data_IF_194514922753
#
_entry.id   IF_194514922753
#
_cell.length_a   1.000
_cell.length_b   1.000
_cell.length_c   1.000
_cell.angle_alpha   90.00
_cell.angle_beta   90.00
_cell.angle_gamma   90.00
#
_symmetry.space_group_name_H-M   'P 1'
#
loop_
_entity.id
_entity.type
_entity.pdbx_description
1 polymer ?
#
# COMPACT_ATOMS: atom_id res chain seq x y z
N UNK A 1 6.61 16.02 -0.19
CA UNK A 1 6.93 15.23 0.77
C UNK A 1 7.99 14.17 0.65
N UNK A 2 8.47 13.82 -0.34
CA UNK A 2 9.83 12.88 -1.06
C UNK A 2 11.12 13.51 -1.51
N UNK A 3 10.61 14.88 -2.28
CA UNK A 3 11.95 15.27 -3.31
C UNK A 3 11.61 15.08 -4.50
N UNK A 4 10.56 13.72 -4.59
CA UNK A 4 10.64 13.47 -5.86
C UNK A 4 9.91 14.32 -6.80
N UNK A 5 10.14 14.56 -8.15
CA UNK A 5 9.56 15.34 -8.97
C UNK A 5 9.20 14.46 -10.59
N UNK A 6 7.98 14.24 -10.69
CA UNK A 6 7.67 12.87 -11.90
C UNK A 6 7.67 11.80 -11.25
N UNK A 7 6.83 10.87 -11.99
CA UNK A 7 7.46 9.51 -12.13
C UNK A 7 8.31 9.07 -11.61
N UNK A 8 9.20 9.50 -13.13
CA UNK A 8 10.75 8.68 -13.36
C UNK A 8 11.92 9.58 -12.41
N UNK A 9 11.23 10.52 -11.43
CA UNK A 9 12.23 11.63 -11.07
C UNK A 9 12.75 12.31 -12.26
N UNK A 10 12.46 12.62 -13.41
CA UNK A 10 12.77 14.02 -14.36
C UNK A 10 11.56 14.71 -14.29
N UNK A 11 10.83 15.12 -13.55
CA UNK A 11 9.83 16.27 -13.57
C UNK A 11 8.25 16.31 -14.40
N UNK A 12 8.68 14.78 -15.36
CA UNK A 12 7.35 14.95 -16.21
C UNK A 12 6.35 14.22 -15.18
N UNK A 13 5.16 14.75 -16.12
CA UNK A 13 3.46 14.29 -15.75
C UNK A 13 3.30 12.72 -16.91
N UNK A 14 2.35 12.29 -16.36
CA UNK A 14 2.34 10.89 -16.97
C UNK A 14 0.61 11.59 -17.76
N UNK A 15 0.21 10.42 -18.43
CA UNK A 15 -0.67 10.93 -19.11
C UNK A 15 -1.67 10.10 -18.55
N UNK A 16 -3.06 10.39 -18.44
CA UNK A 16 -4.34 10.23 -17.65
C UNK A 16 -5.41 9.65 -18.77
N UNK A 17 -5.56 8.40 -18.97
CA UNK A 17 -6.89 7.79 -19.62
C UNK A 17 -8.15 7.43 -18.78
N UNK A 18 -9.30 7.99 -19.30
CA UNK A 18 -10.77 7.77 -18.73
C UNK A 18 -11.60 7.37 -19.77
N UNK A 19 -12.98 7.02 -19.47
CA UNK A 19 -14.14 5.73 -19.94
C UNK A 19 -12.95 4.61 -21.29
N UNK A 20 -12.05 4.58 -20.43
CA UNK A 20 -11.56 3.09 -21.17
C UNK A 20 -12.69 1.89 -20.99
N UNK A 21 -12.77 1.27 -22.16
CA UNK A 21 -13.45 0.37 -22.28
C UNK A 21 -15.30 0.60 -22.31
N UNK A 22 -15.71 -0.22 -22.04
CA UNK A 22 -17.21 0.03 -21.98
C UNK A 22 -17.29 -0.69 -20.91
N UNK A 23 -17.96 -0.12 -19.27
CA UNK A 23 -18.26 -1.16 -18.10
C UNK A 23 -16.88 -1.78 -17.54
N UNK A 24 -15.72 -1.00 -17.32
CA UNK A 24 -14.76 -1.81 -17.12
C UNK A 24 -14.46 -1.42 -15.79
N UNK A 25 -14.34 -2.69 -14.85
CA UNK A 25 -13.77 -2.35 -13.74
C UNK A 25 -12.79 -2.61 -13.08
N UNK A 26 -11.91 -1.59 -14.15
CA UNK A 26 -10.51 -1.50 -13.17
C UNK A 26 -9.91 -0.53 -13.61
N UNK A 27 -8.58 -0.11 -13.27
CA UNK A 27 -7.63 0.85 -13.39
C UNK A 27 -6.06 0.44 -13.34
N UNK A 28 -5.25 0.78 -13.81
CA UNK A 28 -3.98 0.48 -14.42
C UNK A 28 -2.63 1.16 -14.66
N UNK A 29 -2.01 1.11 -14.26
CA UNK A 29 -0.55 1.94 -14.45
C UNK A 29 -0.15 0.79 -15.87
N UNK A 30 0.78 1.52 -17.01
CA UNK A 30 0.96 0.86 -18.12
C UNK A 30 2.31 1.93 -18.22
N UNK A 31 3.77 1.02 -17.97
CA UNK A 31 5.18 1.38 -18.92
C UNK A 31 5.65 2.09 -19.98
N UNK A 32 4.86 1.16 -21.05
CA UNK A 32 4.47 1.56 -22.47
C UNK A 32 4.68 2.85 -22.91
N UNK A 33 3.01 3.05 -22.39
CA UNK A 33 2.31 4.35 -22.90
C UNK A 33 2.85 5.34 -21.31
N UNK A 34 3.47 5.23 -20.62
CA UNK A 34 3.92 6.26 -19.31
C UNK A 34 2.39 6.42 -18.88
N UNK A 35 1.40 6.24 -18.62
CA UNK A 35 -0.25 6.52 -18.83
C UNK A 35 -0.77 5.67 -17.29
N UNK A 36 -1.59 6.39 -16.66
CA UNK A 36 -3.04 5.54 -15.95
C UNK A 36 -4.06 5.69 -16.55
N UNK A 37 -4.89 4.83 -16.69
CA UNK A 37 -6.04 4.11 -17.39
C UNK A 37 -6.69 3.73 -16.58
N UNK A 38 -8.44 4.50 -16.50
CA UNK A 38 -9.36 4.17 -15.69
C UNK A 38 -10.60 3.76 -16.19
N UNK A 39 -11.29 2.70 -15.99
CA UNK A 39 -12.29 2.48 -16.04
C UNK A 39 -13.62 3.43 -15.63
N UNK A 40 -14.95 3.24 -16.31
CA UNK A 40 -15.59 3.78 -15.85
C UNK A 40 -16.93 2.99 -14.73
N UNK A 41 -16.27 1.81 -14.24
CA UNK A 41 -17.07 0.67 -13.54
C UNK A 41 -18.52 0.36 -14.41
N UNK A 42 -19.01 -0.80 -13.54
CA UNK A 42 -20.08 -1.70 -14.18
C UNK A 42 -21.64 -0.72 -14.04
N UNK A 43 -20.92 0.24 -12.62
CA UNK A 43 -22.23 1.46 -11.88
C UNK A 43 -22.89 0.74 -11.15
N UNK A 44 -22.88 -0.83 -10.69
CA UNK A 44 -23.30 -1.70 -9.70
C UNK A 44 -22.41 -2.53 -8.90
N UNK A 45 -21.39 -3.29 -8.95
CA UNK A 45 -20.50 -2.91 -8.47
C UNK A 45 -19.09 -2.20 -7.67
N UNK A 46 -18.63 -1.68 -9.00
CA UNK A 46 -17.87 -0.55 -9.01
C UNK A 46 -18.40 0.64 -9.59
N UNK A 47 -18.13 2.01 -9.18
CA UNK A 47 -18.14 3.01 -10.55
C UNK A 47 -16.68 3.43 -11.20
N UNK A 48 -16.77 5.03 -11.51
CA UNK A 48 -15.35 5.51 -11.76
C UNK A 48 -14.12 5.10 -11.36
N UNK A 49 -12.90 4.52 -11.92
CA UNK A 49 -11.92 4.36 -10.61
C UNK A 49 -10.94 5.41 -10.36
N UNK A 50 -11.72 6.53 -10.29
CA UNK A 50 -10.80 7.93 -10.13
C UNK A 50 -10.30 8.23 -8.84
N UNK A 51 -10.79 7.89 -7.76
CA UNK A 51 -10.58 7.65 -6.32
C UNK A 51 -9.23 8.49 -5.98
N UNK A 52 -8.79 9.02 -5.27
CA UNK A 52 -7.57 9.81 -4.59
C UNK A 52 -6.78 8.42 -4.29
N UNK A 53 -7.04 7.57 -3.50
CA UNK A 53 -6.02 6.24 -3.43
C UNK A 53 -5.95 5.09 -4.59
N UNK A 54 -7.00 5.47 -5.02
CA UNK A 54 -7.14 4.54 -6.26
C UNK A 54 -6.03 5.49 -7.05
N UNK A 55 -5.91 6.45 -7.88
CA UNK A 55 -4.89 7.35 -8.50
C UNK A 55 -3.42 7.14 -7.68
N UNK A 56 -3.43 7.41 -6.56
CA UNK A 56 -2.12 7.43 -6.24
C UNK A 56 -1.54 6.26 -6.12
N UNK A 57 -2.80 4.84 -5.95
CA UNK A 57 -2.20 3.45 -6.19
C UNK A 57 -1.23 3.60 -7.90
N UNK A 58 -2.41 3.79 -8.79
CA UNK A 58 -1.47 3.76 -9.93
C UNK A 58 -0.24 4.47 -10.24
N UNK A 59 -0.33 6.02 -9.74
CA UNK A 59 0.97 6.66 -10.29
C UNK A 59 2.06 6.17 -9.40
N UNK A 60 2.13 5.11 -8.33
CA UNK A 60 2.92 4.60 -7.68
C UNK A 60 3.33 3.37 -8.06
N UNK A 61 2.77 2.67 -8.67
CA UNK A 61 3.37 1.38 -9.67
C UNK A 61 4.03 1.91 -10.49
N UNK A 62 4.02 3.03 -11.21
CA UNK A 62 5.08 3.85 -11.99
C UNK A 62 6.47 4.02 -11.22
N UNK A 63 6.24 5.13 -10.16
CA UNK A 63 7.23 5.15 -9.08
C UNK A 63 7.76 3.48 -8.60
N UNK A 64 7.46 2.40 -8.91
CA UNK A 64 8.37 1.56 -8.29
C UNK A 64 8.66 0.70 -9.50
N UNK A 65 7.76 0.84 -10.38
CA UNK A 65 8.60 0.48 -12.39
C UNK A 65 10.04 1.51 -12.60
N UNK A 66 10.05 2.31 -11.75
CA UNK A 66 11.25 3.79 -11.86
C UNK A 66 12.16 3.42 -10.60
N UNK A 67 12.02 2.19 -9.96
CA UNK A 67 12.76 2.38 -8.71
C UNK A 67 13.51 1.20 -8.31
N UNK A 68 12.77 0.06 -7.52
CA UNK A 68 12.61 -1.18 -7.11
C UNK A 68 12.67 -1.92 -8.32
N UNK A 69 11.72 -1.84 -9.33
CA UNK A 69 11.02 -2.49 -10.21
C UNK A 69 10.75 -3.91 -9.91
N UNK A 70 10.05 -4.11 -8.71
CA UNK A 70 9.43 -4.94 -8.16
C UNK A 70 8.68 -5.60 -8.89
N UNK A 71 9.21 -7.06 -9.33
CA UNK A 71 8.47 -8.30 -10.06
C UNK A 71 7.21 -8.36 -10.17
N UNK A 72 6.39 -8.16 -10.93
CA UNK A 72 4.94 -8.53 -10.42
C UNK A 72 4.76 -9.51 -10.83
N UNK A 73 5.14 -10.58 -9.45
CA UNK A 73 4.75 -11.84 -9.29
C UNK A 73 5.49 -12.50 -7.92
N UNK A 74 4.45 -13.28 -7.07
CA UNK A 74 5.13 -14.02 -6.35
C UNK A 74 5.40 -12.85 -4.93
N UNK A 75 6.16 -12.72 -4.05
CA UNK A 75 6.50 -11.93 -3.44
C UNK A 75 6.66 -10.35 -3.50
N UNK A 76 7.09 -10.50 -4.20
CA UNK A 76 7.82 -9.21 -5.24
C UNK A 76 6.24 -8.39 -5.92
N UNK A 77 5.26 -9.13 -6.72
CA UNK A 77 4.21 -8.61 -6.84
C UNK A 77 3.32 -8.16 -5.63
N UNK A 78 3.23 -9.17 -4.32
CA UNK A 78 2.23 -8.56 -3.52
C UNK A 78 2.93 -7.59 -2.47
N UNK A 79 4.22 -7.01 -3.09
CA UNK A 79 4.70 -6.23 -2.35
C UNK A 79 5.28 -4.72 -3.30
N UNK A 80 4.74 -5.11 -4.53
CA UNK A 80 4.57 -3.91 -5.59
C UNK A 80 3.35 -3.52 -5.36
N UNK A 81 2.27 -4.43 -5.30
CA UNK A 81 0.77 -3.87 -4.89
C UNK A 81 0.55 -3.55 -3.32
N UNK A 82 1.61 -3.66 -2.52
CA UNK A 82 1.53 -3.10 -1.20
C UNK A 82 2.10 -1.68 -1.14
N UNK A 83 3.16 -1.61 -1.83
CA UNK A 83 4.57 -0.30 -2.04
C UNK A 83 2.75 0.40 -2.89
N UNK A 84 1.98 0.27 -3.58
CA UNK A 84 0.85 1.34 -4.14
C UNK A 84 -0.40 1.33 -3.14
N UNK A 85 -0.77 0.54 -2.26
CA UNK A 85 -1.65 0.68 -1.41
C UNK A 85 -1.24 1.70 -0.47
N UNK A 86 0.21 1.10 0.23
CA UNK A 86 0.72 2.32 1.34
C UNK A 86 0.65 3.71 0.65
N UNK A 87 1.42 4.00 -0.71
CA UNK A 87 1.00 5.63 -1.09
C UNK A 87 0.46 5.82 -1.20
N UNK A 88 -0.86 5.23 -2.28
CA UNK A 88 -2.69 5.23 -2.10
C UNK A 88 -2.65 6.39 -1.15
N UNK A 89 -3.07 5.52 0.22
CA UNK A 89 -3.70 6.38 1.54
C UNK A 89 -2.28 7.14 1.96
N UNK A 90 -1.45 6.99 2.14
CA UNK A 90 -0.79 8.21 2.27
C UNK A 90 -1.12 9.49 1.34
N UNK A 91 -1.46 9.13 0.26
CA UNK A 91 -1.70 10.20 -0.86
C UNK A 91 -3.30 11.21 -0.09
N UNK A 92 -4.38 10.20 -0.07
CA UNK A 92 -4.99 10.41 0.41
C UNK A 92 -5.00 11.45 1.82
N UNK A 93 -4.38 10.75 2.56
CA UNK A 93 -4.29 11.88 3.89
C UNK A 93 -3.58 12.91 3.72
N UNK A 94 -2.30 12.71 2.65
CA UNK A 94 -1.93 13.65 2.45
C UNK A 94 -3.40 15.16 1.92
N UNK A 95 -3.84 14.87 1.15
CA UNK A 95 -4.58 15.78 0.13
C UNK A 95 -5.73 16.78 1.15
N UNK A 96 -6.24 16.08 2.24
CA UNK A 96 -6.73 16.37 3.53
C UNK A 96 -8.45 16.92 2.66
N UNK A 97 -8.81 16.19 2.24
CA UNK A 97 -9.94 16.19 1.30
C UNK A 97 -11.31 16.06 2.18
N UNK A 98 -11.71 16.91 2.86
CA UNK A 98 -12.72 16.81 3.47
C UNK A 98 -14.09 16.07 3.41
N UNK A 99 -14.06 15.66 1.67
CA UNK A 99 -15.40 14.74 1.30
C UNK A 99 -14.73 13.35 1.33
N UNK A 100 -13.69 13.10 1.23
CA UNK A 100 -12.75 11.91 1.06
C UNK A 100 -11.63 11.96 2.42
N UNK A 101 -11.99 11.91 3.49
CA UNK A 101 -10.52 11.86 4.58
C UNK A 101 -10.36 10.58 4.56
N UNK A 102 -8.72 11.19 4.71
CA UNK A 102 -8.00 10.14 4.38
C UNK A 102 -7.96 8.60 5.44
N UNK A 103 -8.34 7.55 4.80
CA UNK A 103 -8.28 6.28 5.72
C UNK A 103 -7.54 5.36 5.47
N UNK A 104 -7.71 4.08 5.56
CA UNK A 104 -6.81 2.65 5.03
C UNK A 104 -7.73 1.66 4.97
N UNK A 105 -8.76 2.41 4.44
CA UNK A 105 -9.67 1.32 2.77
C UNK A 105 -8.66 1.86 1.83
N UNK A 106 -9.00 0.53 0.69
CA UNK A 106 -8.75 0.94 -0.82
C UNK A 106 -9.81 0.83 -1.39
N UNK A 107 -10.31 1.79 -1.73
CA UNK A 107 -10.82 1.98 -3.31
C UNK A 107 -12.62 1.57 -2.61
N UNK A 108 -12.68 2.34 -1.26
CA UNK A 108 -13.86 2.92 -0.64
C UNK A 108 -14.60 4.04 -1.61
N UNK A 109 -14.07 4.34 -1.85
CA UNK A 109 -15.27 5.92 -2.96
C UNK A 109 -15.40 5.21 -4.09
N UNK A 110 -15.05 4.10 -4.91
CA UNK A 110 -15.31 3.34 -6.20
C UNK A 110 -16.33 2.24 -5.73
N UNK A 111 -16.13 1.28 -4.82
CA UNK A 111 -17.16 0.52 -4.48
C UNK A 111 -18.64 0.66 -4.25
N UNK A 112 -19.46 -0.35 -4.87
CA UNK A 112 -20.73 0.05 -4.97
C UNK A 112 -21.75 -1.35 -4.16
N UNK A 113 -23.10 -0.64 -3.89
CA UNK A 113 -23.85 -1.95 -3.06
C UNK A 113 -23.53 -2.86 -3.74
N UNK A 114 -23.49 -3.36 -4.71
CA UNK A 114 -23.73 -4.85 -5.90
C UNK A 114 -22.41 -5.66 -4.91
N UNK A 115 -21.21 -4.57 -4.71
CA UNK A 115 -19.48 -5.11 -4.63
C UNK A 115 -19.58 -5.95 -3.46
N UNK A 116 -20.83 -5.84 -2.18
CA UNK A 116 -21.33 -6.68 -1.11
C UNK A 116 -20.08 -6.17 0.48
N UNK A 117 -19.05 -5.20 0.21
CA UNK A 117 -18.42 -5.02 0.92
C UNK A 117 -17.99 -3.42 0.92
N UNK A 118 -17.19 -2.56 2.43
CA UNK A 118 -17.43 -1.58 2.17
C UNK A 118 -16.22 -0.49 1.72
N UNK A 119 -15.22 -1.60 1.08
CA UNK A 119 -13.65 -1.28 0.29
C UNK A 119 -13.04 -2.95 -0.84
N UNK A 120 -12.14 -2.04 -1.42
CA UNK A 120 -11.28 -3.49 -2.22
C UNK A 120 -10.88 -4.49 -1.45
N UNK A 121 -9.76 -3.76 -0.28
CA UNK A 121 -9.38 -4.01 0.65
C UNK A 121 -8.50 -3.33 1.75
N UNK A 122 -8.40 -3.55 2.78
CA UNK A 122 -8.46 -3.47 4.19
C UNK A 122 -7.24 -3.42 4.67
N UNK A 123 -6.01 -2.85 5.13
CA UNK A 123 -4.61 -2.24 5.50
C UNK A 123 -4.52 -2.68 6.35
N UNK A 124 -5.67 -2.47 7.95
CA UNK A 124 -5.62 -3.11 9.07
C UNK A 124 -6.01 -4.06 9.71
N UNK A 125 -6.24 -5.03 8.76
CA UNK A 125 -6.90 -6.45 8.50
C UNK A 125 -7.55 -7.03 7.43
N UNK A 126 -6.26 -7.41 6.40
CA UNK A 126 -6.32 -7.82 5.03
C UNK A 126 -7.51 -8.73 4.96
N UNK A 127 -7.26 -9.88 6.16
CA UNK A 127 -8.71 -10.86 5.20
C UNK A 127 -9.90 -10.29 5.75
N UNK A 128 -10.12 -9.12 6.24
CA UNK A 128 -11.84 -8.21 5.96
C UNK A 128 -12.11 -8.55 4.52
N UNK A 129 -11.04 -8.24 3.38
CA UNK A 129 -11.74 -8.56 2.16
C UNK A 129 -11.48 -10.27 1.79
N UNK A 130 -11.86 -11.20 2.72
CA UNK A 130 -11.84 -12.88 2.73
C UNK A 130 -10.77 -13.73 1.86
N UNK A 131 -9.71 -12.92 1.47
CA UNK A 131 -8.78 -13.50 0.37
C UNK A 131 -7.72 -13.03 0.71
N UNK A 132 -7.19 -11.81 1.44
CA UNK A 132 -5.54 -11.53 1.64
C UNK A 132 -5.09 -11.80 2.44
N UNK A 133 -3.84 -11.90 2.82
CA UNK A 133 -3.43 -12.47 3.85
C UNK A 133 -2.66 -11.56 5.34
N UNK A 134 -3.46 -11.74 6.15
CA UNK A 134 -3.07 -10.92 7.11
C UNK A 134 -1.41 -11.01 7.95
N UNK A 135 -0.98 -12.42 7.72
CA UNK A 135 0.16 -12.96 8.33
C UNK A 135 1.08 -13.35 6.72
N UNK A 136 2.38 -13.10 6.98
CA UNK A 136 3.25 -14.20 6.71
C UNK A 136 3.24 -15.38 6.30
N UNK A 137 3.03 -15.97 5.57
CA UNK A 137 3.50 -17.41 5.88
C UNK A 137 4.47 -18.35 4.14
N UNK A 138 4.83 -18.93 4.28
CA UNK A 138 5.77 -19.79 3.10
C UNK A 138 4.77 -20.31 1.74
N UNK A 139 3.58 -20.25 2.15
CA UNK A 139 2.32 -20.04 0.90
C UNK A 139 2.00 -18.72 0.58
N UNK A 140 2.54 -17.81 1.20
CA UNK A 140 1.65 -16.24 0.37
C UNK A 140 2.15 -15.74 -0.90
N UNK A 141 3.60 -15.94 -1.47
CA UNK A 141 4.07 -16.17 -2.76
C UNK A 141 3.21 -16.98 -3.82
N UNK A 142 2.29 -17.92 -3.58
CA UNK A 142 1.24 -18.48 -4.17
C UNK A 142 0.40 -17.74 -4.50
N UNK A 143 -0.54 -16.92 -3.46
CA UNK A 143 -1.33 -16.30 -3.75
C UNK A 143 -1.36 -15.06 -4.74
N UNK A 144 -3.05 -14.85 -5.31
CA UNK A 144 -2.53 -13.26 -6.69
C UNK A 144 -2.02 -12.80 -5.76
N UNK A 145 -1.34 -11.68 -6.31
CA UNK A 145 -0.38 -10.61 -5.88
C UNK A 145 -1.23 -8.98 -4.94
N UNK A 146 -2.94 -8.88 -5.22
CA UNK A 146 -3.64 -8.47 -4.47
C UNK A 146 -4.04 -8.67 -3.16
N UNK A 147 -3.74 -9.69 -2.91
CA UNK A 147 -4.03 -10.85 -1.58
C UNK A 147 -2.51 -11.30 -0.96
N UNK A 148 -1.47 -11.46 -1.76
CA UNK A 148 -0.14 -11.62 -0.85
C UNK A 148 0.14 -10.26 -0.35
N UNK A 149 -0.46 -9.07 -1.40
CA UNK A 149 -0.12 -7.71 -0.32
C UNK A 149 -0.51 -7.39 0.74
N UNK A 150 -1.77 -8.13 1.56
CA UNK A 150 -2.05 -8.24 2.48
C UNK A 150 -1.10 -7.68 3.71
N UNK A 151 0.20 -8.60 3.45
CA UNK A 151 1.28 -8.83 4.82
C UNK A 151 1.59 -7.37 4.69
N UNK A 152 1.95 -6.71 3.61
CA UNK A 152 2.92 -5.58 3.71
C UNK A 152 1.47 -4.33 4.54
N UNK A 153 0.56 -4.53 3.63
CA UNK A 153 -0.82 -3.65 3.98
C UNK A 153 -0.58 -3.28 5.80
N UNK A 154 -0.74 -4.78 6.15
CA UNK A 154 -1.01 -4.60 7.49
C UNK A 154 0.38 -4.47 8.48
N UNK A 155 1.26 -4.83 7.95
CA UNK A 155 2.81 -4.15 8.55
C UNK A 155 2.68 -2.29 8.37
N UNK A 156 2.26 -1.99 7.16
CA UNK A 156 2.42 -0.33 7.40
C UNK A 156 0.77 0.17 8.11
N UNK A 157 -0.06 -0.48 8.35
CA UNK A 157 -1.09 -0.20 9.45
C UNK A 157 -0.18 -0.25 10.39
N UNK A 158 0.19 -1.36 11.18
CA UNK A 158 0.82 -1.55 12.39
C UNK A 158 1.91 -0.33 12.60
N UNK A 159 2.98 -0.23 11.70
CA UNK A 159 4.00 1.17 11.51
C UNK A 159 3.38 2.32 11.74
N UNK A 160 2.40 2.80 10.74
CA UNK A 160 1.74 3.42 11.69
C UNK A 160 1.34 4.18 12.80
N UNK A 161 0.04 3.09 12.98
CA UNK A 161 -0.93 3.63 13.73
C UNK A 161 -0.75 2.79 14.83
N UNK A 162 -0.54 1.56 15.03
CA UNK A 162 -0.07 0.72 16.19
C UNK A 162 -1.54 -0.48 15.84
N UNK A 163 -1.08 -1.73 17.18
CA UNK A 163 -2.22 -2.47 17.06
C UNK A 163 -3.59 -1.75 18.04
N UNK A 164 -4.47 -2.84 17.94
CA UNK A 164 -5.86 -2.77 18.44
C UNK A 164 -7.06 -1.84 17.87
N UNK A 165 -7.98 -1.42 19.17
CA UNK A 165 -8.98 -0.43 18.62
C UNK A 165 -8.17 1.01 18.26
N UNK A 166 -8.56 1.50 17.28
CA UNK A 166 -8.43 2.59 16.56
C UNK A 166 -9.76 3.53 16.18
N UNK A 167 -10.05 4.77 16.56
CA UNK A 167 -10.72 5.21 14.99
C UNK A 167 -9.69 6.84 14.76
N UNK A 168 -9.91 6.16 12.60
CA UNK A 168 -9.16 7.61 12.71
C UNK A 168 -10.21 7.94 11.55
N UNK A 169 -10.88 9.41 11.41
CA UNK A 169 -11.35 10.19 10.64
C UNK A 169 -12.61 9.74 10.70
N UNK A 170 -13.52 8.49 11.51
CA UNK A 170 -14.66 8.43 11.49
C UNK A 170 -14.94 6.60 11.21
N UNK A 171 -13.77 6.42 11.32
CA UNK A 171 -13.61 4.80 10.85
C UNK A 171 -12.97 3.82 11.46
N UNK A 172 -13.61 2.92 12.28
CA UNK A 172 -13.14 2.37 13.34
C UNK A 172 -12.51 0.55 13.32
N UNK A 173 -10.85 0.85 13.32
CA UNK A 173 -10.13 0.06 13.18
C UNK A 173 -10.41 -1.04 14.71
N UNK A 174 -9.68 -2.08 14.56
CA UNK A 174 -9.22 -3.12 15.05
C UNK A 174 -8.18 -4.20 14.65
N UNK A 175 -6.75 -3.68 14.61
CA UNK A 175 -6.06 -4.70 13.63
C UNK A 175 -5.62 -5.56 14.96
N UNK A 176 -5.03 -6.99 14.77
CA UNK A 176 -4.95 -7.96 15.51
C UNK A 176 -3.30 -7.98 15.10
N UNK A 177 -2.67 -8.74 16.01
CA UNK A 177 -0.88 -9.25 15.35
C UNK A 177 -1.40 -10.72 15.05
N UNK A 178 -0.30 -11.23 14.08
CA UNK A 178 0.31 -12.61 14.61
C UNK A 178 0.52 -13.42 15.29
N UNK A 179 1.16 -12.68 15.98
CA UNK A 179 1.77 -13.28 17.04
C UNK A 179 1.23 -12.98 18.89
N UNK A 180 0.32 -12.19 18.63
CA UNK A 180 -0.64 -11.62 19.84
C UNK A 180 0.70 -10.27 20.45
N UNK A 181 1.46 -9.53 19.73
CA UNK A 181 2.18 -8.63 20.52
C UNK A 181 1.28 -7.57 20.27
N UNK A 182 1.84 -6.54 21.23
CA UNK A 182 1.49 -5.35 21.02
C UNK A 182 2.24 -4.11 20.32
N UNK A 183 1.84 -3.62 18.84
CA UNK A 183 2.59 -2.81 18.40
C UNK A 183 2.06 -1.26 18.47
N UNK A 184 3.18 -0.18 19.17
CA UNK A 184 2.92 1.21 19.26
C UNK A 184 3.34 1.70 17.90
N UNK A 185 2.39 2.61 17.06
CA UNK A 185 3.07 3.06 16.00
C UNK A 185 3.30 4.20 16.43
N UNK A 186 4.50 4.62 14.63
CA UNK A 186 5.34 5.87 14.98
C UNK A 186 5.10 6.71 13.79
N UNK A 187 3.39 6.76 13.40
CA UNK A 187 2.80 7.85 12.48
C UNK A 187 3.37 8.01 10.73
N UNK A 188 2.22 8.20 10.26
CA UNK A 188 2.10 8.37 8.83
C UNK A 188 3.43 8.57 8.27
N UNK A 189 4.16 10.19 8.48
CA UNK A 189 4.76 10.84 7.95
C UNK A 189 5.94 9.41 8.07
N UNK A 190 6.83 9.33 9.13
CA UNK A 190 7.99 8.01 9.69
C UNK A 190 8.11 6.81 8.58
N UNK A 191 6.44 6.23 9.12
CA UNK A 191 5.98 5.27 7.79
C UNK A 191 6.18 5.44 5.96
N UNK A 192 5.62 6.71 6.07
CA UNK A 192 6.32 7.04 3.81
C UNK A 192 7.51 7.34 3.78
N UNK A 193 8.26 8.15 4.98
CA UNK A 193 9.49 8.42 4.71
C UNK A 193 10.47 7.19 4.80
N UNK A 194 10.27 5.63 5.72
CA UNK A 194 10.92 4.93 5.73
C UNK A 194 10.28 3.85 4.34
N UNK A 195 9.66 3.85 4.29
CA UNK A 195 8.83 2.54 2.90
C UNK A 195 9.21 3.83 1.74
N UNK A 196 9.60 4.75 1.32
CA UNK A 196 9.99 5.68 0.38
C UNK A 196 11.28 5.05 0.09
N UNK A 197 12.27 5.71 1.14
CA UNK A 197 13.81 5.00 1.26
C UNK A 197 14.29 3.85 0.72
N UNK A 198 13.30 2.67 1.67
CA UNK A 198 13.30 1.18 1.29
C UNK A 198 13.56 0.76 -0.05
N UNK A 199 12.19 1.71 -0.88
CA UNK A 199 11.38 1.08 -2.24
C UNK A 199 12.65 1.71 -3.33
N UNK A 200 13.04 3.36 -2.83
CA UNK A 200 14.31 3.46 -3.69
C UNK A 200 16.01 3.29 -3.54
N UNK A 201 16.20 2.78 -2.54
CA UNK A 201 17.36 3.01 -2.65
C UNK A 201 17.79 1.57 -2.31
N UNK A 202 17.12 0.43 -1.33
CA UNK A 202 17.68 -0.72 -0.79
C UNK A 202 16.73 -1.58 -1.40
N UNK A 203 15.67 -1.75 -1.97
CA UNK A 203 14.64 -3.08 -3.07
C UNK A 203 14.85 -3.06 -4.36
N UNK A 204 14.94 -4.20 -4.42
CA UNK A 204 15.56 -4.42 -5.96
C UNK A 204 14.08 -5.18 -6.42
N UNK A 205 14.24 -5.89 -8.07
CA UNK A 205 13.44 -6.43 -8.69
C UNK A 205 12.78 -8.28 -8.28
N UNK A 206 13.89 -8.09 -7.28
CA UNK A 206 13.53 -9.43 -6.80
C UNK A 206 13.33 -9.92 -5.37
N UNK A 207 13.13 -8.38 -4.71
CA UNK A 207 12.69 -8.37 -2.96
C UNK A 207 11.34 -9.28 -2.86
N UNK A 208 11.55 -10.42 -1.26
CA UNK A 208 10.36 -11.01 -1.06
C UNK A 208 10.07 -9.91 0.05
N UNK A 209 9.59 -10.93 1.08
CA UNK A 209 8.92 -10.19 2.41
C UNK A 209 10.20 -9.59 3.59
N UNK A 210 11.13 -11.24 3.36
CA UNK A 210 12.45 -10.74 4.68
C UNK A 210 13.16 -9.68 3.63
N UNK A 211 13.35 -9.82 2.30
CA UNK A 211 14.27 -8.40 1.78
C UNK A 211 13.71 -6.87 2.56
N UNK A 212 12.29 -7.13 2.18
CA UNK A 212 11.84 -5.87 2.79
C UNK A 212 12.10 -5.04 4.24
N UNK A 213 11.40 -6.22 4.53
CA UNK A 213 12.26 -6.18 6.22
C UNK A 213 13.27 -5.52 6.34
N UNK A 214 14.30 -6.17 5.97
CA UNK A 214 15.87 -5.95 5.62
C UNK A 214 15.75 -4.34 5.28
N UNK A 215 15.48 -4.38 3.92
CA UNK A 215 15.59 -2.92 3.33
C UNK A 215 14.88 -1.68 4.45
N UNK A 216 13.61 -2.12 5.04
CA UNK A 216 12.86 -0.92 5.82
C UNK A 216 13.78 -0.58 6.78
N UNK A 217 14.41 -2.11 7.56
CA UNK A 217 15.16 -1.74 8.75
C UNK A 217 16.27 -0.84 8.34
N UNK A 218 17.12 -1.26 7.36
CA UNK A 218 18.47 -0.16 6.70
C UNK A 218 18.17 1.06 6.50
N UNK A 219 16.79 1.63 5.79
CA UNK A 219 16.24 2.71 6.08
C UNK A 219 15.99 3.53 7.04
N UNK A 220 14.96 2.66 7.99
CA UNK A 220 15.25 3.73 9.42
C UNK A 220 16.13 4.16 10.38
N UNK A 221 17.33 2.88 9.66
CA UNK A 221 19.11 3.15 10.09
C UNK A 221 19.20 4.19 9.78
N UNK A 222 19.25 4.58 8.51
CA UNK A 222 19.96 5.54 7.75
C UNK A 222 18.97 7.18 8.01
N UNK A 223 17.69 6.90 8.40
CA UNK A 223 16.97 8.07 8.70
C UNK A 223 17.30 8.64 10.22
N UNK A 224 17.25 7.35 11.33
CA UNK A 224 17.12 7.60 12.50
C UNK A 224 18.03 7.19 13.28
N UNK A 225 19.20 5.89 12.69
CA UNK A 225 19.75 5.72 13.66
C UNK A 225 19.43 4.24 13.96
N UNK A 226 20.85 3.16 13.98
CA UNK A 226 20.30 1.92 14.52
C UNK A 226 19.40 2.01 16.47
N UNK A 227 18.60 1.05 16.40
CA UNK A 227 18.24 0.95 17.88
C UNK A 227 17.20 2.07 17.95
N UNK A 228 16.99 3.27 17.40
CA UNK A 228 15.74 4.35 17.50
C UNK A 228 14.75 3.40 17.77
N UNK A 229 13.41 4.19 18.15
CA UNK A 229 12.04 4.00 18.20
C UNK A 229 11.60 3.75 16.99
N UNK A 230 12.21 4.17 15.98
CA UNK A 230 11.59 3.76 14.58
C UNK A 230 12.20 2.42 13.97
N UNK A 231 13.64 2.41 14.35
CA UNK A 231 13.92 0.86 13.71
C UNK A 231 13.63 0.00 14.47
N UNK A 232 13.66 -0.24 15.85
CA UNK A 232 12.79 -0.78 16.85
C UNK A 232 11.44 -1.63 16.75
N UNK A 233 10.48 0.08 16.14
CA UNK A 233 9.01 -0.23 15.23
C UNK A 233 8.89 -0.81 14.05
N UNK A 234 9.59 -0.93 13.34
CA UNK A 234 10.22 -1.68 12.17
C UNK A 234 10.30 -3.25 12.20
N UNK A 235 11.24 -3.37 13.43
CA UNK A 235 11.11 -4.86 13.75
C UNK A 235 10.00 -5.33 14.47
N UNK A 236 9.57 -4.45 14.89
CA UNK A 236 8.05 -4.91 15.54
C UNK A 236 7.18 -5.42 14.85
N UNK A 237 6.72 -4.22 13.95
CA UNK A 237 5.49 -4.34 12.83
C UNK A 237 6.18 -5.76 12.21
N UNK A 238 7.02 -5.52 11.31
CA UNK A 238 7.50 -6.84 10.46
C UNK A 238 7.10 -8.49 11.30
N UNK A 239 7.91 -8.25 12.83
CA UNK A 239 7.77 -9.72 13.72
C UNK A 239 6.04 -9.79 13.89
N UNK A 240 4.96 -8.53 13.94
CA UNK A 240 4.18 -8.48 14.29
C UNK A 240 2.59 -9.19 13.13
N UNK A 241 3.29 -9.22 11.79
CA UNK A 241 3.21 -10.17 10.37
C UNK A 241 3.64 -11.04 10.21
N UNK A 242 4.24 -11.94 11.02
CA UNK A 242 5.51 -13.35 11.25
C UNK A 242 6.58 -13.20 10.04
N UNK A 243 6.67 -11.98 9.40
CA UNK A 243 7.99 -11.79 9.14
C UNK A 243 9.43 -11.42 9.97
N UNK A 244 10.33 -12.38 9.63
CA UNK A 244 11.50 -12.30 11.15
C UNK A 244 12.80 -11.77 9.86
#
# INVERSE_FOLDING_TARGET
VHGRTGIAGDGKGSFNRVHYGSNYNNAFWDDSCFCMTYGDGDGTTLGPLVALDVAGHEMTHGVTSKTAALTYSGESGGLNEATSDIFGTLVEFYAHNSTDPGDYLIGEKIVRSGFGKAALRFMDQPSKDGNSANCWSSSVGNLDVHYSSGVANHFAYLLAEGSGAKTINGVSYNSPTCNNSTVTGIGRDKLGAIWYRALTVYMTSSTNYAGARTATLNAAKDLYGAGSTEYNAVAAAWSAVSVS
#
